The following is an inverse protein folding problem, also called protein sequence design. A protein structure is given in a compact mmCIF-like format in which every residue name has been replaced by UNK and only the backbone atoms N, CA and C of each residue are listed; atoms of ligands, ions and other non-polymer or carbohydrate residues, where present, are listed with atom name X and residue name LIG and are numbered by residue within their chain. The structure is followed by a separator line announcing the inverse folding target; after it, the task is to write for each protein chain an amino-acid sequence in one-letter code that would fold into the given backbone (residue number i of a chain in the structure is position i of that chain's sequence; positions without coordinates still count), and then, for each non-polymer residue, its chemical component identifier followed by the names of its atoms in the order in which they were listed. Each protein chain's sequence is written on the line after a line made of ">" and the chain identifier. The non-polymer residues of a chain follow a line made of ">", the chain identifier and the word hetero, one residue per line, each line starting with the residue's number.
data_IF_673275632478
#
_entry.id   IF_673275632478
#
_cell.length_a   1.000
_cell.length_b   1.000
_cell.length_c   1.000
_cell.angle_alpha   90.00
_cell.angle_beta   90.00
_cell.angle_gamma   90.00
#
_symmetry.space_group_name_H-M   'P 1'
#
loop_
_entity.id
_entity.type
_entity.pdbx_description
1 polymer ?
#
# COMPACT_ATOMS: atom_id res chain seq x y z
N UNK A 1 -13.57 -16.12 -23.87
CA UNK A 1 -13.50 -15.18 -23.55
C UNK A 1 -14.23 -14.28 -22.50
N UNK A 2 -14.08 -13.96 -21.39
CA UNK A 2 -14.51 -13.55 -20.23
C UNK A 2 -15.25 -11.92 -21.34
N UNK A 3 -15.99 -11.42 -21.09
CA UNK A 3 -16.63 -9.95 -21.57
C UNK A 3 -16.15 -8.99 -20.64
N UNK A 4 -15.14 -8.34 -19.99
CA UNK A 4 -14.65 -7.77 -19.38
C UNK A 4 -15.64 -6.68 -18.81
N UNK A 5 -16.76 -6.77 -17.85
CA UNK A 5 -17.51 -5.98 -18.00
C UNK A 5 -16.83 -4.80 -17.69
N UNK A 6 -17.10 -2.99 -17.85
CA UNK A 6 -17.21 -2.29 -18.18
C UNK A 6 -16.04 -1.35 -16.92
N UNK A 7 -14.51 -0.96 -16.61
CA UNK A 7 -14.74 -1.14 -15.51
C UNK A 7 -14.86 0.14 -15.04
N UNK A 8 -16.01 0.11 -13.40
CA UNK A 8 -16.55 1.09 -13.03
C UNK A 8 -15.59 2.43 -12.54
N UNK A 9 -15.41 3.83 -12.98
CA UNK A 9 -14.95 4.88 -12.55
C UNK A 9 -14.70 4.92 -11.45
N UNK A 10 -13.37 5.22 -10.93
CA UNK A 10 -13.34 4.98 -9.18
C UNK A 10 -13.23 6.36 -8.32
N UNK A 11 -12.75 6.78 -7.66
CA UNK A 11 -12.69 8.02 -6.93
C UNK A 11 -11.61 8.29 -6.10
N UNK A 12 -10.98 8.91 -6.68
CA UNK A 12 -9.35 8.67 -6.22
C UNK A 12 -9.07 10.20 -5.25
N UNK A 13 -8.66 10.26 -3.83
CA UNK A 13 -8.76 11.21 -3.07
C UNK A 13 -7.32 11.34 -2.95
N UNK A 14 -6.93 13.08 -3.07
CA UNK A 14 -5.51 13.20 -3.33
C UNK A 14 -5.08 13.51 -4.29
N UNK A 15 -4.77 14.53 -5.18
CA UNK A 15 -4.18 15.16 -6.00
C UNK A 15 -2.91 15.05 -6.18
N UNK A 16 -2.15 14.29 -4.84
CA UNK A 16 -0.58 14.15 -5.56
C UNK A 16 -0.17 13.02 -6.24
N UNK A 17 1.17 12.53 -6.24
CA UNK A 17 2.12 11.96 -7.11
C UNK A 17 1.18 10.61 -7.53
N UNK A 18 0.98 9.55 -6.08
CA UNK A 18 0.36 8.64 -6.45
C UNK A 18 -0.80 8.54 -6.73
N UNK A 19 -2.00 10.04 -6.60
CA UNK A 19 -3.33 9.56 -6.78
C UNK A 19 -3.19 10.03 -8.60
N UNK A 20 -2.63 10.95 -8.75
CA UNK A 20 -2.76 11.15 -10.66
C UNK A 20 -2.00 10.08 -10.94
N UNK A 21 -1.07 9.24 -10.56
CA UNK A 21 -0.30 8.28 -11.38
C UNK A 21 -2.07 6.88 -11.22
N UNK A 22 -2.53 6.80 -10.45
CA UNK A 22 -3.84 5.98 -10.20
C UNK A 22 -4.52 6.43 -11.27
N UNK A 23 -5.22 7.73 -11.66
CA UNK A 23 -5.91 7.82 -12.35
C UNK A 23 -5.43 8.03 -14.01
N UNK A 24 -3.81 8.07 -13.86
CA UNK A 24 -3.88 7.76 -15.27
C UNK A 24 -3.33 6.57 -15.20
N UNK A 25 -3.56 5.30 -15.12
CA UNK A 25 -4.04 3.97 -14.90
C UNK A 25 -4.86 3.38 -15.41
N UNK A 26 -6.11 4.70 -15.60
CA UNK A 26 -7.80 3.86 -15.90
C UNK A 26 -7.42 4.30 -17.32
N UNK A 27 -7.28 3.10 -18.13
CA UNK A 27 -7.05 3.25 -19.62
C UNK A 27 -8.62 3.31 -20.37
N UNK A 28 -9.85 2.99 -19.11
CA UNK A 28 -11.35 3.12 -20.16
C UNK A 28 -11.74 4.41 -20.47
N UNK A 29 -12.61 4.41 -20.86
CA UNK A 29 -13.92 5.63 -21.84
C UNK A 29 -14.42 6.68 -20.30
N UNK A 30 -14.34 5.72 -19.05
CA UNK A 30 -14.80 6.43 -17.75
C UNK A 30 -13.97 6.65 -17.12
N UNK A 31 -13.47 8.09 -17.18
CA UNK A 31 -12.71 8.60 -16.04
C UNK A 31 -13.02 8.82 -14.62
N UNK A 32 -12.11 8.32 -14.26
CA UNK A 32 -11.97 8.83 -12.42
C UNK A 32 -11.98 10.19 -11.95
N UNK A 33 -13.01 10.51 -10.77
CA UNK A 33 -12.81 11.00 -10.44
C UNK A 33 -11.92 11.68 -9.00
N UNK A 34 -10.60 12.51 -9.63
CA UNK A 34 -9.45 13.03 -8.65
C UNK A 34 -10.30 14.40 -7.82
N UNK A 35 -10.64 14.00 -6.78
CA UNK A 35 -10.85 14.47 -5.44
C UNK A 35 -9.63 14.86 -4.50
N UNK A 36 -9.55 16.66 -4.57
CA UNK A 36 -8.70 17.26 -3.78
C UNK A 36 -9.15 17.72 -2.34
N UNK A 37 -8.33 18.27 -1.89
CA UNK A 37 -8.67 19.18 -0.11
C UNK A 37 -10.08 20.17 -0.66
N UNK A 38 -10.88 19.57 0.36
CA UNK A 38 -12.37 20.33 0.65
C UNK A 38 -13.30 20.44 -0.59
N UNK A 39 -12.93 19.51 -1.72
CA UNK A 39 -13.93 19.07 -2.96
C UNK A 39 -14.78 17.69 -1.93
N UNK A 40 -16.19 17.46 -2.47
CA UNK A 40 -16.84 16.12 -1.99
C UNK A 40 -16.31 15.31 -2.65
N UNK A 41 -16.05 13.98 -2.11
CA UNK A 41 -15.58 12.66 -2.18
C UNK A 41 -16.50 11.54 -2.65
N UNK A 42 -18.10 11.71 -2.89
CA UNK A 42 -18.42 11.17 -3.39
C UNK A 42 -19.81 11.94 -4.44
N UNK A 43 -19.38 11.87 -5.98
CA UNK A 43 -20.43 12.57 -6.62
C UNK A 43 -21.79 11.72 -6.97
N UNK A 44 -22.43 12.29 -7.66
CA UNK A 44 -23.97 11.49 -8.00
C UNK A 44 -23.07 10.61 -9.45
N UNK A 45 -22.37 10.93 -10.47
CA UNK A 45 -21.47 10.24 -11.15
C UNK A 45 -20.61 9.03 -11.09
N UNK A 46 -20.10 8.59 -9.87
CA UNK A 46 -19.63 7.82 -9.01
C UNK A 46 -20.46 7.60 -7.87
N UNK A 47 -21.50 6.69 -8.19
CA UNK A 47 -22.09 6.05 -7.33
C UNK A 47 -22.10 4.73 -6.27
N UNK A 48 -20.49 4.18 -7.40
CA UNK A 48 -20.43 2.80 -6.68
C UNK A 48 -18.31 2.70 -7.04
N UNK A 49 -18.05 1.42 -6.76
CA UNK A 49 -16.69 1.37 -7.07
C UNK A 49 -15.59 1.93 -6.37
N UNK A 50 -14.49 1.61 -5.98
CA UNK A 50 -13.66 1.72 -5.13
C UNK A 50 -13.50 3.30 -4.81
N UNK A 51 -13.26 3.98 -3.78
CA UNK A 51 -12.61 5.33 -3.20
C UNK A 51 -11.37 4.97 -2.85
N UNK A 52 -9.66 5.18 -3.58
CA UNK A 52 -8.55 5.38 -3.36
C UNK A 52 -8.09 6.19 -2.60
N UNK A 53 -7.93 6.06 -1.62
CA UNK A 53 -7.55 7.37 -0.23
C UNK A 53 -5.39 7.44 -0.89
N UNK A 54 -4.99 8.52 -1.27
CA UNK A 54 -4.00 8.65 -1.60
C UNK A 54 -3.49 9.99 -1.00
N UNK A 55 -3.82 9.94 0.29
CA UNK A 55 -3.42 11.15 1.13
C UNK A 55 -2.64 10.41 1.98
N UNK A 56 -1.89 11.85 3.18
CA UNK A 56 -1.01 11.43 4.43
C UNK A 56 -2.16 10.55 5.22
N UNK A 57 -1.55 9.90 6.39
CA UNK A 57 -2.03 9.31 7.53
C UNK A 57 -3.29 10.32 8.63
N UNK A 58 -2.14 11.65 8.22
CA UNK A 58 -2.46 12.61 9.37
C UNK A 58 -4.36 12.98 9.48
N UNK A 59 -5.08 12.83 7.98
CA UNK A 59 -6.37 13.34 7.70
C UNK A 59 -6.78 11.71 7.02
N UNK A 60 -7.07 10.81 7.40
CA UNK A 60 -7.40 9.93 7.15
C UNK A 60 -8.67 9.88 8.21
N UNK A 61 -9.06 10.44 9.32
CA UNK A 61 -10.55 10.59 10.29
C UNK A 61 -10.80 11.44 9.28
N UNK A 62 -10.20 12.39 8.96
CA UNK A 62 -11.17 13.72 8.28
C UNK A 62 -11.88 12.97 6.58
N UNK A 63 -11.25 12.52 6.07
CA UNK A 63 -11.70 11.47 4.70
C UNK A 63 -12.85 10.56 5.30
N UNK A 64 -12.07 9.62 6.29
CA UNK A 64 -13.54 8.95 6.63
C UNK A 64 -14.81 9.26 7.10
N UNK A 65 -14.35 9.91 7.67
CA UNK A 65 -15.67 11.25 8.39
C UNK A 65 -16.44 12.12 7.20
N UNK A 66 -15.93 12.52 5.99
CA UNK A 66 -16.44 13.37 5.22
C UNK A 66 -16.97 12.43 3.93
N UNK A 67 -16.79 11.21 4.12
CA UNK A 67 -17.56 9.95 3.22
C UNK A 67 -18.50 9.21 3.90
N UNK A 68 -20.14 9.15 2.98
CA UNK A 68 -20.98 9.19 3.51
C UNK A 68 -21.45 7.67 4.10
N UNK A 69 -21.75 6.92 4.89
CA UNK A 69 -21.60 6.20 5.75
C UNK A 69 -21.51 4.63 5.11
N UNK A 70 -22.84 5.16 3.98
CA UNK A 70 -22.87 3.87 3.08
C UNK A 70 -22.13 3.43 1.86
N UNK A 71 -20.85 4.18 1.69
CA UNK A 71 -19.86 4.35 0.85
C UNK A 71 -18.24 3.87 1.56
N UNK A 72 -18.69 4.06 2.61
CA UNK A 72 -17.49 3.54 4.06
C UNK A 72 -16.35 2.76 3.34
N UNK A 73 -17.41 1.64 3.00
CA UNK A 73 -16.96 0.10 2.98
C UNK A 73 -16.30 0.22 1.60
N UNK A 74 -16.27 0.87 0.67
CA UNK A 74 -15.55 1.35 -0.75
C UNK A 74 -13.78 2.05 -0.56
N UNK A 75 -13.48 2.56 0.75
CA UNK A 75 -12.60 2.68 1.05
C UNK A 75 -11.34 1.79 0.68
N UNK A 76 -10.61 2.84 0.05
CA UNK A 76 -9.03 1.41 -0.20
C UNK A 76 -8.37 2.46 0.10
N UNK A 77 -7.17 2.07 1.57
CA UNK A 77 -5.99 2.54 1.95
C UNK A 77 -4.78 2.05 1.24
N UNK A 78 -3.98 2.80 1.01
CA UNK A 78 -2.47 3.11 0.18
C UNK A 78 -1.43 3.17 1.41
N UNK A 79 -2.07 3.61 2.70
CA UNK A 79 -0.74 4.02 3.50
C UNK A 79 0.13 3.14 3.99
N UNK A 80 1.28 3.77 4.36
CA UNK A 80 2.46 3.28 4.80
C UNK A 80 2.23 2.63 6.79
N UNK A 81 2.40 1.55 7.12
CA UNK A 81 2.42 1.91 8.86
C UNK A 81 1.45 0.95 8.89
N UNK A 82 0.97 0.46 10.26
CA UNK A 82 0.19 -0.40 11.11
C UNK A 82 -1.11 0.50 11.45
N UNK A 83 -1.89 0.92 10.27
CA UNK A 83 -3.51 1.67 10.33
C UNK A 83 -4.05 0.73 10.77
N UNK A 84 -4.35 -0.11 10.70
CA UNK A 84 -5.55 -1.73 11.06
C UNK A 84 -6.03 -1.09 12.52
N UNK A 85 -5.35 -0.79 13.55
CA UNK A 85 -5.89 -0.51 14.67
C UNK A 85 -7.02 0.66 14.70
N UNK A 86 -6.34 1.84 14.11
CA UNK A 86 -7.21 3.39 13.82
C UNK A 86 -8.40 3.00 13.04
N UNK A 87 -8.04 2.01 11.44
CA UNK A 87 -9.14 1.58 11.15
C UNK A 87 -10.28 0.58 11.90
N UNK A 88 -10.21 -0.23 12.55
CA UNK A 88 -10.80 -0.53 13.42
C UNK A 88 -11.77 0.10 14.13
N UNK A 89 -11.21 1.05 14.91
CA UNK A 89 -11.52 2.19 15.88
C UNK A 89 -12.80 2.78 14.97
N UNK A 90 -12.94 2.81 13.85
CA UNK A 90 -13.52 3.60 13.00
C UNK A 90 -14.67 2.47 12.01
N UNK A 91 -14.82 1.19 12.70
CA UNK A 91 -15.74 0.29 12.36
C UNK A 91 -14.98 -0.19 10.77
N UNK A 92 -14.13 -0.01 10.38
CA UNK A 92 -13.54 0.02 9.04
C UNK A 92 -12.34 -1.42 9.09
N UNK A 93 -12.61 -2.40 10.12
CA UNK A 93 -11.20 -3.51 10.08
C UNK A 93 -11.31 -4.21 9.24
N UNK A 94 -12.62 -4.25 8.29
CA UNK A 94 -12.20 -4.84 6.77
C UNK A 94 -11.97 -4.16 5.89
N UNK A 95 -11.85 -3.13 5.52
CA UNK A 95 -11.25 -1.98 4.62
C UNK A 95 -10.59 -2.70 4.23
N UNK A 96 -10.55 -2.37 2.28
CA UNK A 96 -9.47 -2.78 1.90
C UNK A 96 -8.52 -1.98 1.90
N UNK A 97 -7.16 -2.96 2.13
CA UNK A 97 -6.17 -2.12 1.87
C UNK A 97 -5.00 -2.24 1.29
N UNK A 98 -4.09 -1.56 0.48
CA UNK A 98 -2.82 -2.04 -0.51
C UNK A 98 -1.27 -1.66 -0.14
N UNK A 99 -0.53 -2.77 0.12
CA UNK A 99 0.75 -2.59 0.31
C UNK A 99 1.49 -1.98 -0.79
N UNK A 100 1.90 -0.58 -1.16
CA UNK A 100 2.11 -0.54 -2.28
C UNK A 100 3.71 -0.52 -2.32
N UNK A 101 4.15 -1.00 -3.13
CA UNK A 101 5.67 -1.10 -3.36
C UNK A 101 6.16 -0.15 -4.57
N UNK A 102 5.21 0.01 -5.76
CA UNK A 102 6.08 0.84 -6.82
C UNK A 102 6.16 2.38 -6.18
N UNK A 103 7.25 3.16 -7.11
CA UNK A 103 7.19 4.58 -6.57
C UNK A 103 7.07 5.33 -8.09
N UNK A 104 6.51 6.30 -7.91
CA UNK A 104 6.41 7.62 -8.39
C UNK A 104 7.05 8.82 -8.41
N UNK A 105 7.98 9.09 -9.16
CA UNK A 105 9.25 10.00 -8.90
C UNK A 105 8.67 11.11 -8.84
N UNK A 106 7.93 11.83 -10.04
CA UNK A 106 7.38 13.18 -10.34
C UNK A 106 6.11 12.83 -10.51
N UNK A 107 5.42 13.80 -10.25
CA UNK A 107 3.89 13.78 -10.96
C UNK A 107 4.33 13.67 -12.99
N UNK A 108 3.15 12.56 -13.12
CA UNK A 108 3.13 12.75 -14.91
C UNK A 108 4.08 12.12 -15.07
N UNK A 109 5.14 10.84 -13.88
CA UNK A 109 6.33 10.15 -14.34
C UNK A 109 5.44 9.10 -14.29
N UNK A 110 5.59 8.01 -14.99
CA UNK A 110 5.52 6.68 -15.28
C UNK A 110 6.16 5.65 -13.79
N UNK A 111 4.94 5.06 -12.75
CA UNK A 111 5.22 4.45 -11.55
C UNK A 111 6.44 3.28 -12.25
N UNK A 112 7.34 2.90 -11.19
CA UNK A 112 8.24 1.96 -11.22
C UNK A 112 7.99 1.00 -10.29
N UNK A 113 7.91 -0.59 -10.84
CA UNK A 113 7.76 -1.37 -9.99
C UNK A 113 8.13 -2.06 -8.98
N UNK A 114 7.69 -2.49 -7.77
CA UNK A 114 8.78 -2.79 -6.82
C UNK A 114 9.11 -4.27 -6.76
N UNK A 115 9.76 -4.40 -7.65
CA UNK A 115 10.61 -5.75 -7.68
C UNK A 115 12.03 -6.17 -7.21
N UNK A 116 12.08 -7.35 -6.41
CA UNK A 116 13.41 -7.71 -6.30
C UNK A 116 13.72 -8.64 -7.06
N UNK A 117 14.94 -9.13 -6.58
CA UNK A 117 16.44 -10.69 -7.16
C UNK A 117 15.32 -11.70 -6.10
N UNK A 118 14.89 -11.29 -5.66
CA UNK A 118 14.31 -12.77 -4.58
C UNK A 118 12.69 -12.37 -4.52
N UNK A 119 12.48 -11.58 -4.69
CA UNK A 119 10.82 -10.94 -5.14
C UNK A 119 10.31 -10.93 -6.47
N UNK A 120 10.51 -11.46 -7.70
CA UNK A 120 10.92 -11.17 -9.53
C UNK A 120 9.08 -10.76 -9.53
N UNK A 121 8.17 -11.49 -9.01
CA UNK A 121 6.75 -11.20 -8.89
C UNK A 121 6.24 -9.70 -8.68
N UNK A 122 7.33 -9.11 -7.91
CA UNK A 122 7.10 -7.77 -6.93
C UNK A 122 6.48 -7.87 -5.47
N UNK A 123 5.93 -6.64 -4.99
CA UNK A 123 5.92 -6.85 -3.76
C UNK A 123 4.67 -6.34 -3.43
N UNK A 124 4.44 -5.32 -4.61
CA UNK A 124 2.75 -4.81 -3.81
C UNK A 124 1.79 -5.96 -3.76
N UNK A 125 0.93 -5.58 -3.18
CA UNK A 125 -0.08 -6.38 -2.50
C UNK A 125 -1.49 -6.04 -2.32
N UNK A 126 -2.64 -6.33 -2.34
CA UNK A 126 -3.73 -6.03 -1.64
C UNK A 126 -4.52 -6.82 -1.16
N UNK A 127 -5.76 -6.96 0.21
CA UNK A 127 -6.21 -7.46 0.76
C UNK A 127 -7.21 -6.32 0.91
N UNK A 128 -9.07 -7.35 0.76
CA UNK A 128 -10.09 -6.58 1.21
C UNK A 128 -11.09 -7.01 -0.35
N UNK A 129 -12.26 -6.24 -0.04
CA UNK A 129 -13.98 -6.09 -1.02
C UNK A 129 -13.22 -5.42 -2.69
N UNK A 130 -12.22 -4.87 -2.53
CA UNK A 130 -11.64 -4.40 -3.92
C UNK A 130 -9.89 -4.72 -4.60
N UNK A 131 -9.30 -5.55 -2.97
CA UNK A 131 -8.36 -6.08 -3.83
C UNK A 131 -8.10 -6.27 -5.42
N UNK A 132 -9.41 -6.99 -6.13
CA UNK A 132 -8.97 -7.17 -7.06
C UNK A 132 -9.42 -6.74 -8.11
N UNK A 133 -10.16 -5.44 -8.13
CA UNK A 133 -9.94 -4.14 -9.17
C UNK A 133 -8.89 -3.57 -8.89
N UNK A 134 -8.14 -3.16 -7.64
CA UNK A 134 -6.64 -2.41 -7.81
C UNK A 134 -5.73 -3.45 -8.36
N UNK A 135 -5.78 -4.94 -8.12
CA UNK A 135 -4.81 -5.85 -8.95
C UNK A 135 -4.87 -5.61 -10.40
N UNK A 136 -6.23 -5.84 -10.81
CA UNK A 136 -6.42 -5.86 -12.45
C UNK A 136 -5.92 -4.25 -12.91
N UNK A 137 -6.09 -3.27 -12.33
CA UNK A 137 -5.64 -1.74 -12.60
C UNK A 137 -4.23 -1.76 -12.37
N UNK A 138 -3.64 -2.09 -12.04
CA UNK A 138 -1.91 -1.91 -11.77
C UNK A 138 -1.45 -3.18 -12.48
N UNK A 139 -1.76 -4.20 -13.03
CA UNK A 139 -1.81 -5.28 -14.09
C UNK A 139 -1.96 -4.43 -15.25
N UNK A 140 -3.16 -3.78 -15.79
CA UNK A 140 -3.63 -3.27 -17.14
C UNK A 140 -2.21 -2.48 -17.00
N UNK A 141 -1.61 -1.40 -16.24
CA UNK A 141 -0.46 -0.72 -16.55
C UNK A 141 0.90 -1.19 -16.22
N UNK A 142 1.13 -2.07 -16.23
CA UNK A 142 2.61 -3.11 -15.95
C UNK A 142 3.28 -3.13 -14.93
N UNK A 143 2.23 -2.59 -13.54
CA UNK A 143 2.99 -3.22 -11.93
C UNK A 143 2.52 -4.06 -12.06
N UNK A 144 3.30 -4.63 -10.96
CA UNK A 144 2.68 -6.17 -9.95
C UNK A 144 1.85 -6.08 -9.36
N UNK A 145 1.00 -6.69 -8.65
CA UNK A 145 0.04 -7.01 -7.37
C UNK A 145 -0.36 -7.98 -6.97
N UNK A 146 -0.07 -8.54 -5.67
CA UNK A 146 -0.23 -9.55 -5.40
C UNK A 146 -2.25 -9.61 -4.84
N UNK A 147 -3.09 -10.40 -4.70
CA UNK A 147 -4.18 -10.50 -3.89
C UNK A 147 -4.41 -11.41 -2.76
N UNK A 148 -4.20 -11.04 -1.75
CA UNK A 148 -4.44 -11.81 -0.43
C UNK A 148 -5.26 -12.07 -0.17
N UNK A 149 -5.44 -14.20 -0.07
CA UNK A 149 -6.59 -14.17 0.64
C UNK A 149 -7.07 -14.37 1.75
N UNK A 150 -6.34 -14.01 2.51
CA UNK A 150 -6.64 -13.89 4.02
C UNK A 150 -5.76 -12.78 4.50
N UNK A 151 -6.05 -11.80 5.32
CA UNK A 151 -6.18 -11.11 6.46
C UNK A 151 -4.35 -11.33 6.95
N UNK A 152 -4.28 -12.48 7.78
CA UNK A 152 -3.49 -12.92 8.56
C UNK A 152 -2.16 -12.68 7.23
N UNK A 153 -2.07 -13.38 6.25
CA UNK A 153 -1.19 -12.99 5.03
C UNK A 153 -0.59 -12.12 4.52
N UNK A 154 -1.53 -10.88 4.22
CA UNK A 154 -1.61 -9.71 4.09
C UNK A 154 -0.88 -8.78 5.71
N UNK A 155 -1.19 -9.24 6.98
CA UNK A 155 -0.44 -8.90 7.36
C UNK A 155 0.65 -8.60 7.44
N UNK A 156 1.32 -10.09 7.40
CA UNK A 156 2.79 -10.95 7.19
C UNK A 156 3.51 -9.47 6.87
N UNK A 157 3.22 -9.27 5.20
CA UNK A 157 3.93 -9.10 4.28
C UNK A 157 4.05 -7.00 4.20
N UNK A 158 2.17 -6.86 5.43
CA UNK A 158 2.48 -5.36 5.71
C UNK A 158 3.64 -5.14 6.74
N UNK A 159 3.59 -6.23 7.69
CA UNK A 159 4.74 -6.28 8.70
C UNK A 159 6.21 -6.15 8.09
N UNK A 160 6.42 -7.02 7.43
CA UNK A 160 7.75 -6.97 6.84
C UNK A 160 8.14 -5.42 6.13
N UNK A 161 7.36 -4.84 5.62
CA UNK A 161 7.23 -3.61 4.97
C UNK A 161 8.21 -2.65 5.89
N UNK A 162 6.97 -2.79 7.15
CA UNK A 162 7.17 -1.78 8.08
C UNK A 162 8.44 -1.70 9.27
N UNK A 163 8.91 -2.84 9.19
CA UNK A 163 10.18 -3.51 9.89
C UNK A 163 11.04 -2.83 9.19
N UNK A 164 10.93 -3.51 7.56
CA UNK A 164 12.00 -2.73 6.44
C UNK A 164 12.48 -1.13 6.86
N UNK A 165 11.59 -0.46 6.73
CA UNK A 165 11.33 1.20 6.67
C UNK A 165 11.43 1.74 8.16
N UNK A 166 11.79 0.68 9.33
CA UNK A 166 11.61 1.28 10.50
C UNK A 166 13.42 0.61 10.68
N UNK A 167 14.04 -0.29 10.85
CA UNK A 167 15.37 -1.05 10.75
C UNK A 167 16.03 -0.04 9.90
N UNK A 168 15.31 -0.09 8.08
CA UNK A 168 16.65 0.86 7.68
C UNK A 168 16.57 2.01 7.84
N UNK A 169 15.69 2.98 8.53
CA UNK A 169 15.68 4.45 8.73
C UNK A 169 16.22 4.75 10.07
N UNK A 170 16.32 3.81 11.06
CA UNK A 170 17.10 3.81 12.40
C UNK A 170 18.41 3.92 12.42
N UNK A 171 18.62 2.58 11.23
CA UNK A 171 20.33 2.23 11.01
C UNK A 171 21.05 3.60 10.25
N UNK A 172 20.31 4.07 9.24
CA UNK A 172 20.80 4.86 8.60
C UNK A 172 20.76 6.27 9.13
N UNK A 173 19.78 6.57 10.08
CA UNK A 173 19.97 7.93 10.55
C UNK A 173 21.48 7.95 11.82
N UNK A 174 21.17 6.84 12.24
CA UNK A 174 22.26 6.54 13.16
C UNK A 174 24.08 6.84 13.00
N UNK A 175 23.90 6.46 11.32
CA UNK A 175 25.12 6.29 10.57
C UNK A 175 25.35 7.23 9.62
N UNK A 176 24.15 8.20 9.55
CA UNK A 176 24.20 9.23 8.53
C UNK A 176 24.33 8.96 7.26
N UNK A 177 24.08 8.02 6.60
CA UNK A 177 24.20 7.14 5.49
C UNK A 177 22.82 6.42 4.78
N UNK A 178 22.71 6.40 3.59
CA UNK A 178 21.75 5.93 2.27
C UNK A 178 21.15 4.83 3.14
N UNK A 179 20.04 4.14 2.24
CA UNK A 179 19.66 2.71 2.44
C UNK A 179 20.30 1.58 2.24
N UNK A 180 20.83 1.68 0.75
CA UNK A 180 22.15 1.25 -0.27
C UNK A 180 23.35 1.02 0.86
N UNK A 181 23.69 2.05 1.63
CA UNK A 181 25.18 2.23 2.68
C UNK A 181 24.53 1.08 3.61
N UNK A 182 23.25 1.18 4.06
CA UNK A 182 22.90 0.53 5.10
C UNK A 182 23.34 -1.05 4.97
N UNK A 183 22.57 -1.62 3.59
CA UNK A 183 22.63 -2.61 3.22
C UNK A 183 24.03 -3.32 2.97
N UNK A 184 24.93 -2.72 2.64
CA UNK A 184 26.26 -2.77 2.24
C UNK A 184 27.57 -2.63 3.03
N UNK A 185 27.16 -1.78 3.96
CA UNK A 185 28.28 -1.44 5.19
C UNK A 185 27.52 -1.94 6.93
N UNK A 186 26.27 -1.86 7.01
CA UNK A 186 25.71 -2.50 8.65
C UNK A 186 24.53 -3.42 8.31
N UNK A 187 24.81 -4.51 7.44
CA UNK A 187 23.81 -5.48 7.55
C UNK A 187 23.92 -6.55 8.61
N UNK A 188 24.76 -6.41 9.16
CA UNK A 188 24.74 -6.98 10.75
C UNK A 188 23.90 -6.42 11.96
N UNK A 189 23.77 -5.49 11.86
CA UNK A 189 23.50 -4.44 12.44
C UNK A 189 21.94 -4.56 12.34
N UNK A 190 21.36 -3.78 11.08
CA UNK A 190 20.26 -3.79 10.80
C UNK A 190 19.37 -5.07 10.87
N UNK A 191 20.41 -6.18 10.47
CA UNK A 191 19.40 -7.51 10.54
C UNK A 191 18.86 -8.14 12.04
N UNK A 192 20.10 -7.79 13.11
CA UNK A 192 19.34 -7.78 14.29
C UNK A 192 18.50 -6.90 14.91
N UNK A 193 18.25 -6.13 14.57
CA UNK A 193 17.53 -4.68 14.36
C UNK A 193 15.83 -5.28 13.44
N UNK A 194 15.82 -5.90 12.68
CA UNK A 194 15.04 -6.45 11.18
C UNK A 194 14.45 -7.53 12.60
N UNK A 195 15.26 -8.91 13.08
CA UNK A 195 14.47 -9.65 13.75
C UNK A 195 13.92 -9.21 15.07
N UNK A 196 14.68 -8.63 15.94
CA UNK A 196 13.97 -8.26 17.14
C UNK A 196 12.56 -7.59 16.38
N UNK A 197 12.37 -6.36 15.28
CA UNK A 197 10.95 -5.80 14.94
C UNK A 197 10.10 -6.44 14.54
N UNK A 198 9.82 -7.66 13.81
CA UNK A 198 9.14 -8.68 13.36
C UNK A 198 8.89 -9.66 13.96
N UNK A 199 9.70 -10.38 15.48
CA UNK A 199 9.03 -11.02 16.70
C UNK A 199 8.32 -10.20 17.15
N UNK A 200 8.84 -8.81 17.66
CA UNK A 200 7.44 -8.12 18.35
C UNK A 200 6.41 -7.73 17.89
N UNK A 201 6.62 -7.17 16.53
CA UNK A 201 5.02 -6.56 15.58
C UNK A 201 4.31 -8.28 14.97
N UNK A 202 5.07 -9.54 14.99
CA UNK A 202 4.14 -10.33 15.16
C UNK A 202 3.47 -10.76 16.73
N UNK A 203 4.34 -11.14 17.50
CA UNK A 203 3.31 -10.69 18.81
C UNK A 203 2.25 -9.71 18.86
N UNK A 204 2.53 -8.07 18.61
CA UNK A 204 1.38 -7.50 18.67
C UNK A 204 0.36 -7.50 17.11
N UNK A 205 0.22 -8.47 16.40
CA UNK A 205 -0.87 -8.99 15.52
C UNK A 205 -0.98 -10.42 15.41
N UNK A 206 -1.07 -10.88 16.51
CA UNK A 206 -1.30 -12.44 16.72
C UNK A 206 -0.74 -13.41 15.38
N UNK A 207 0.14 -13.06 14.57
CA UNK A 207 0.85 -14.19 13.91
C UNK A 207 2.19 -14.38 14.66
N UNK A 208 2.58 -15.93 13.56
CA UNK A 208 3.06 -16.89 13.68
C UNK A 208 4.66 -16.22 12.96
N UNK A 209 5.49 -15.99 14.13
CA UNK A 209 7.02 -15.53 13.42
C UNK A 209 7.67 -16.18 13.16
N UNK A 210 7.71 -16.22 11.78
CA UNK A 210 9.06 -16.95 10.70
C UNK A 210 10.09 -15.97 10.66
N UNK A 211 11.15 -15.79 11.05
CA UNK A 211 12.65 -15.32 10.68
C UNK A 211 13.48 -15.73 9.44
N UNK A 212 12.71 -16.94 8.97
CA UNK A 212 13.28 -17.85 7.91
C UNK A 212 13.61 -16.80 6.61
N UNK A 213 15.09 -16.83 6.32
CA UNK A 213 15.49 -15.78 5.06
C UNK A 213 15.05 -14.41 5.10
N UNK A 214 14.57 -13.87 6.53
CA UNK A 214 13.73 -12.83 6.41
C UNK A 214 14.99 -11.24 6.44
N UNK A 215 15.63 -11.79 7.01
CA UNK A 215 17.17 -10.36 6.30
C UNK A 215 17.40 -10.27 5.12
N UNK A 216 17.68 -11.48 4.44
CA UNK A 216 17.54 -11.64 3.01
C UNK A 216 16.52 -10.65 2.22
N UNK A 217 15.59 -11.07 2.11
CA UNK A 217 14.31 -11.30 1.92
C UNK A 217 14.63 -8.84 2.24
N UNK A 218 14.37 -8.78 3.13
CA UNK A 218 14.16 -7.24 3.28
C UNK A 218 15.78 -6.58 2.80
N UNK A 219 16.79 -7.11 2.95
CA UNK A 219 18.09 -6.06 2.03
C UNK A 219 17.53 -6.51 0.66
N UNK A 220 17.29 -7.84 0.39
CA UNK A 220 16.89 -7.14 -1.17
C UNK A 220 16.30 -6.15 -2.07
N UNK A 221 15.54 -5.58 -0.62
CA UNK A 221 14.55 -4.48 -1.22
C UNK A 221 15.36 -2.69 -0.89
N UNK A 222 16.68 -3.09 -0.50
CA UNK A 222 17.74 -1.88 -0.22
C UNK A 222 18.39 -1.79 -1.53
N UNK A 223 19.15 -3.19 -2.37
CA UNK A 223 19.76 -2.75 -3.50
C UNK A 223 18.84 -2.18 -4.82
#
# INVERSE_FOLDING_TARGET
>A
MHAYAPEQPWIIVGKGRVGEAFAEMNQSSNKDALVGRGEPIVTPSHPAGPIVVCTRNDVLGDIIDATPAERREDLVFIQNGSIGPFLESKGLADATQVLVYFAVAAKGETPTDGKTDTNPEGLTGAYGKHAQAIADRLHSAGLSCKVYDTKAAFNTSMLEKLVWICAFMVVGATHGCTVGEVEANHKAEVGELIEELYVAGCEDLGLDADTTGLVDRLCAYAR
#
